data_IF_547080443336
#
_entry.id   IF_547080443336
#
_cell.length_a   1.000
_cell.length_b   1.000
_cell.length_c   1.000
_cell.angle_alpha   90.00
_cell.angle_beta   90.00
_cell.angle_gamma   90.00
#
_symmetry.space_group_name_H-M   'P 1'
#
loop_
_entity.id
_entity.type
_entity.pdbx_description
1 polymer ?
#
# COMPACT_ATOMS: atom_id res chain seq x y z
N UNK A 1 -0.75 27.89 -12.33
CA UNK A 1 0.03 27.36 -11.07
C UNK A 1 0.32 25.90 -10.74
N UNK A 2 1.06 25.72 -11.26
CA UNK A 2 1.02 23.73 -10.92
C UNK A 2 1.46 23.72 -9.76
N UNK A 3 0.88 23.35 -8.79
CA UNK A 3 1.15 22.54 -7.07
C UNK A 3 2.58 22.58 -7.10
N UNK A 4 3.22 23.10 -7.56
CA UNK A 4 4.95 23.09 -6.75
C UNK A 4 5.19 21.91 -5.35
N UNK A 5 5.52 20.49 -5.28
CA UNK A 5 5.63 20.33 -4.49
C UNK A 5 7.39 20.14 -3.96
N UNK A 6 7.96 20.15 -4.71
CA UNK A 6 9.52 20.39 -4.80
C UNK A 6 10.04 21.90 -5.08
N UNK A 7 10.79 22.10 -4.26
CA UNK A 7 12.16 23.41 -4.17
C UNK A 7 12.79 23.64 -5.69
N UNK A 8 13.16 22.29 -5.96
CA UNK A 8 14.04 21.85 -6.94
C UNK A 8 12.79 22.03 -8.06
N UNK A 9 12.81 22.95 -8.97
CA UNK A 9 11.78 22.77 -10.34
C UNK A 9 11.79 21.56 -11.14
N UNK A 10 13.41 20.93 -11.46
CA UNK A 10 13.92 19.68 -12.59
C UNK A 10 12.97 18.46 -12.06
N UNK A 11 12.96 18.16 -10.18
CA UNK A 11 12.93 17.55 -9.29
C UNK A 11 11.24 17.45 -9.49
N UNK A 12 10.54 18.16 -9.29
CA UNK A 12 9.41 18.73 -9.69
C UNK A 12 8.55 17.86 -10.99
N UNK A 13 9.29 18.79 -11.84
CA UNK A 13 8.66 18.33 -13.42
C UNK A 13 8.88 16.97 -13.12
N UNK A 14 10.12 16.12 -13.03
CA UNK A 14 10.40 14.92 -13.12
C UNK A 14 9.27 14.01 -12.55
N UNK A 15 9.01 14.49 -10.98
CA UNK A 15 8.33 13.79 -10.37
C UNK A 15 6.75 13.57 -10.60
N UNK A 16 6.50 14.84 -11.29
CA UNK A 16 4.84 14.96 -11.93
C UNK A 16 5.03 14.23 -12.86
N UNK A 17 5.77 14.28 -14.00
CA UNK A 17 5.97 13.60 -15.09
C UNK A 17 5.67 12.06 -14.79
N UNK A 18 6.55 11.44 -13.97
CA UNK A 18 6.19 10.11 -13.52
C UNK A 18 5.46 9.60 -12.96
N UNK A 19 4.83 10.43 -12.11
CA UNK A 19 3.71 10.20 -11.24
C UNK A 19 2.58 10.06 -12.49
N UNK A 20 2.27 10.97 -12.99
CA UNK A 20 1.34 11.17 -14.13
C UNK A 20 1.77 9.88 -15.27
N UNK A 21 2.53 9.37 -16.00
CA UNK A 21 2.82 8.26 -16.39
C UNK A 21 2.43 6.93 -15.74
N UNK A 22 2.72 6.93 -14.50
CA UNK A 22 2.39 5.89 -13.75
C UNK A 22 1.03 6.11 -13.41
N UNK A 23 0.19 7.01 -12.98
CA UNK A 23 -1.34 6.69 -13.21
C UNK A 23 -1.76 6.17 -14.12
N UNK A 24 -1.48 6.66 -15.37
CA UNK A 24 -2.33 6.55 -16.32
C UNK A 24 -1.93 5.15 -16.46
N UNK A 25 -0.58 4.52 -17.11
CA UNK A 25 -0.25 3.26 -17.30
C UNK A 25 -1.03 2.25 -16.30
N UNK A 26 -1.12 1.82 -14.92
CA UNK A 26 -1.88 1.55 -13.66
C UNK A 26 -3.28 1.63 -14.23
N UNK A 27 -3.80 2.71 -14.67
CA UNK A 27 -5.13 2.37 -14.53
C UNK A 27 -5.74 2.26 -16.07
N UNK A 28 -4.65 2.06 -17.18
CA UNK A 28 -4.57 1.02 -18.52
C UNK A 28 -4.99 -0.29 -18.38
N UNK A 29 -3.96 -0.72 -17.60
CA UNK A 29 -3.28 -2.32 -17.19
C UNK A 29 -4.48 -2.90 -16.54
N UNK A 30 -4.91 -1.78 -15.17
CA UNK A 30 -6.63 -2.12 -14.55
C UNK A 30 -7.16 -3.07 -15.63
N UNK A 31 -7.40 -2.06 -15.94
CA UNK A 31 -8.63 -1.45 -17.16
C UNK A 31 -8.97 -3.12 -18.17
N UNK A 32 -7.57 -3.44 -18.51
CA UNK A 32 -6.98 -3.68 -19.70
C UNK A 32 -7.21 -5.96 -18.50
N UNK A 33 -7.03 -5.44 -17.74
CA UNK A 33 -7.09 -7.05 -16.29
C UNK A 33 -8.43 -7.45 -16.43
N UNK A 34 -9.21 -6.10 -15.97
CA UNK A 34 -10.58 -6.11 -15.54
C UNK A 34 -11.34 -7.01 -17.33
N UNK A 35 -10.96 -6.36 -18.48
CA UNK A 35 -11.31 -6.76 -19.67
C UNK A 35 -11.08 -8.45 -20.05
N UNK A 36 -9.77 -8.28 -19.92
CA UNK A 36 -9.46 -9.95 -19.61
C UNK A 36 -10.09 -10.79 -19.04
N UNK A 37 -10.28 -11.04 -18.01
CA UNK A 37 -10.76 -11.43 -16.61
C UNK A 37 -12.75 -11.80 -17.02
N UNK A 38 -13.51 -10.72 -17.87
CA UNK A 38 -14.46 -10.90 -18.53
C UNK A 38 -14.13 -11.65 -19.43
N UNK A 39 -13.44 -11.44 -20.23
CA UNK A 39 -13.14 -12.52 -22.04
C UNK A 39 -13.10 -13.62 -21.45
N UNK A 40 -12.55 -14.22 -20.41
CA UNK A 40 -11.72 -15.72 -20.25
C UNK A 40 -13.04 -16.06 -19.81
N UNK A 41 -13.07 -17.29 -20.39
CA UNK A 41 -14.18 -18.70 -20.12
C UNK A 41 -14.68 -19.21 -18.79
N UNK A 42 -15.59 -18.75 -18.22
CA UNK A 42 -16.21 -19.10 -16.46
C UNK A 42 -15.83 -20.37 -16.62
N UNK A 43 -15.23 -21.60 -17.65
CA UNK A 43 -15.34 -22.62 -17.38
C UNK A 43 -13.25 -23.10 -17.16
N UNK A 44 -12.65 -21.71 -17.07
CA UNK A 44 -11.35 -22.23 -16.91
C UNK A 44 -10.79 -21.45 -15.48
N UNK A 45 -11.51 -20.47 -15.29
CA UNK A 45 -11.30 -19.94 -13.73
C UNK A 45 -12.29 -20.18 -12.59
N UNK A 46 -13.66 -20.02 -12.86
CA UNK A 46 -14.35 -20.28 -11.92
C UNK A 46 -14.79 -18.94 -11.44
N UNK A 47 -15.14 -19.34 -9.48
CA UNK A 47 -15.65 -18.09 -9.12
C UNK A 47 -14.16 -17.13 -8.34
N UNK A 48 -12.99 -17.55 -9.17
CA UNK A 48 -12.05 -16.81 -8.19
C UNK A 48 -11.95 -15.58 -9.60
N UNK A 49 -12.69 -15.66 -10.22
CA UNK A 49 -12.54 -14.28 -11.32
C UNK A 49 -13.01 -13.29 -10.69
N UNK A 50 -14.48 -13.50 -9.72
CA UNK A 50 -14.93 -12.24 -8.95
C UNK A 50 -13.67 -11.51 -7.76
N UNK A 51 -12.44 -12.61 -7.24
CA UNK A 51 -11.50 -11.98 -6.10
C UNK A 51 -10.63 -10.91 -7.46
N UNK A 52 -10.14 -11.55 -8.55
CA UNK A 52 -9.26 -10.84 -9.42
C UNK A 52 -9.95 -9.47 -9.50
N UNK A 53 -11.24 -9.49 -9.88
CA UNK A 53 -12.03 -8.39 -10.49
C UNK A 53 -11.34 -7.54 -9.31
N UNK A 54 -12.17 -7.39 -8.17
CA UNK A 54 -12.09 -7.06 -6.79
C UNK A 54 -10.69 -6.67 -6.63
N UNK A 55 -9.55 -7.24 -6.87
CA UNK A 55 -8.32 -6.81 -6.90
C UNK A 55 -8.23 -5.77 -7.76
N UNK A 56 -8.41 -5.67 -8.93
CA UNK A 56 -8.06 -4.82 -9.90
C UNK A 56 -8.66 -3.79 -9.58
N UNK A 57 -10.19 -3.33 -9.06
CA UNK A 57 -10.94 -2.34 -8.59
C UNK A 57 -10.06 -1.49 -7.23
N UNK A 58 -10.26 -2.15 -6.32
CA UNK A 58 -9.17 -2.18 -5.55
C UNK A 58 -7.48 -1.15 -5.55
N UNK A 59 -6.91 -1.83 -7.07
CA UNK A 59 -5.57 -1.11 -7.03
C UNK A 59 -6.23 0.51 -8.08
N UNK A 60 -7.21 0.46 -8.88
CA UNK A 60 -7.82 1.37 -9.26
C UNK A 60 -8.60 2.63 -8.52
N UNK A 61 -9.15 2.10 -7.06
CA UNK A 61 -9.12 3.25 -5.85
C UNK A 61 -8.09 3.56 -5.70
N UNK A 62 -7.26 3.01 -4.69
CA UNK A 62 -5.47 3.07 -4.38
C UNK A 62 -5.05 4.12 -5.31
N UNK A 63 -4.70 3.90 -6.95
CA UNK A 63 -4.05 4.55 -7.92
C UNK A 63 -4.82 6.32 -8.04
N UNK A 64 -6.37 6.02 -7.79
CA UNK A 64 -6.82 7.27 -7.82
C UNK A 64 -6.44 8.37 -6.05
N UNK A 65 -6.73 7.63 -5.36
CA UNK A 65 -6.28 8.61 -4.37
C UNK A 65 -4.88 8.72 -4.22
N UNK A 66 -4.10 7.90 -4.39
CA UNK A 66 -2.37 8.30 -4.46
C UNK A 66 -2.19 9.53 -4.96
N UNK A 67 -3.35 9.61 -6.46
CA UNK A 67 -3.25 10.21 -7.99
C UNK A 67 -3.78 12.46 -7.37
N UNK A 68 -4.55 11.91 -6.63
CA UNK A 68 -5.39 12.64 -5.95
C UNK A 68 -4.62 13.64 -4.81
N UNK A 69 -4.14 12.69 -3.79
CA UNK A 69 -3.72 13.29 -2.82
C UNK A 69 -2.09 13.71 -2.79
N UNK A 70 -1.19 12.99 -4.13
CA UNK A 70 0.27 12.85 -4.01
C UNK A 70 0.62 12.85 -2.97
N UNK A 71 0.63 12.02 -1.93
CA UNK A 71 1.49 12.11 -0.55
C UNK A 71 2.66 12.05 -0.67
N UNK A 72 3.47 13.07 0.03
CA UNK A 72 4.95 12.82 -0.09
C UNK A 72 5.17 12.81 1.72
N UNK A 73 6.34 11.69 2.17
CA UNK A 73 6.42 11.42 3.36
C UNK A 73 7.83 11.95 3.76
N UNK A 74 8.17 12.60 4.72
CA UNK A 74 9.44 13.15 5.24
C UNK A 74 9.82 13.19 6.36
N UNK A 75 10.94 13.00 6.96
CA UNK A 75 11.33 12.94 7.57
C UNK A 75 12.46 14.49 8.68
N UNK A 76 12.11 13.98 9.96
CA UNK A 76 13.34 15.17 10.17
C UNK A 76 13.48 15.33 11.83
N UNK A 77 14.45 15.23 12.37
CA UNK A 77 14.89 14.54 13.68
C UNK A 77 14.26 13.40 13.93
N UNK A 78 13.31 13.74 14.96
CA UNK A 78 12.12 12.87 15.68
C UNK A 78 11.23 12.58 15.53
N UNK A 79 10.94 13.01 13.83
CA UNK A 79 9.61 13.28 13.75
C UNK A 79 9.67 12.66 12.11
N UNK A 80 8.32 11.76 11.86
CA UNK A 80 7.90 11.75 10.55
C UNK A 80 6.52 12.63 10.67
N UNK A 81 6.30 13.34 8.99
CA UNK A 81 5.16 14.04 9.08
C UNK A 81 4.70 13.78 7.24
N UNK A 82 3.75 13.92 7.07
CA UNK A 82 3.26 14.06 5.96
C UNK A 82 2.08 14.82 4.95
N UNK A 83 1.63 15.37 3.85
CA UNK A 83 0.98 15.83 3.51
C UNK A 83 0.68 15.48 1.92
N UNK A 84 -0.53 15.89 1.25
CA UNK A 84 -0.99 15.67 -0.40
C UNK A 84 -0.75 17.28 -0.63
N UNK A 85 0.48 16.69 -1.75
CA UNK A 85 0.66 17.98 -2.57
C UNK A 85 -0.12 17.71 -3.85
N UNK A 86 -1.03 16.85 -4.17
CA UNK A 86 -1.85 16.90 -5.23
C UNK A 86 -3.25 17.73 -5.29
N UNK A 87 -4.13 17.49 -6.11
CA UNK A 87 -5.34 17.96 -5.99
C UNK A 87 -6.01 18.45 -4.58
N UNK A 88 -6.05 17.12 -3.75
CA UNK A 88 -6.50 17.33 -2.17
C UNK A 88 -5.78 16.98 -1.32
N UNK A 89 -4.73 18.07 -0.91
CA UNK A 89 -3.95 18.76 0.00
C UNK A 89 -4.31 18.54 1.98
N UNK A 90 -5.36 18.37 2.02
CA UNK A 90 -5.69 18.60 3.52
C UNK A 90 -5.08 16.67 4.01
N UNK A 91 -5.34 17.18 5.09
CA UNK A 91 -4.97 15.79 6.19
C UNK A 91 -6.14 15.00 6.36
N UNK A 92 -6.79 14.79 6.25
CA UNK A 92 -8.01 13.89 5.26
C UNK A 92 -8.12 13.43 4.47
N UNK A 93 -6.93 13.45 3.20
CA UNK A 93 -6.71 12.83 1.92
C UNK A 93 -5.75 12.21 2.37
N UNK A 94 -4.87 12.57 3.45
CA UNK A 94 -3.66 11.47 3.80
C UNK A 94 -3.90 10.60 4.53
N UNK A 95 -5.49 11.05 5.21
CA UNK A 95 -5.89 9.63 6.24
C UNK A 95 -6.50 8.61 5.16
N UNK A 96 -7.40 9.12 4.16
CA UNK A 96 -7.91 8.56 3.18
C UNK A 96 -7.06 7.38 2.26
N UNK A 97 -6.33 8.18 1.70
CA UNK A 97 -4.87 7.34 1.12
C UNK A 97 -4.48 6.26 1.73
N UNK A 98 -4.04 6.62 3.15
CA UNK A 98 -3.48 5.54 4.54
C UNK A 98 -4.54 4.17 4.53
N UNK A 99 -5.74 4.76 4.99
CA UNK A 99 -6.78 3.99 4.96
C UNK A 99 -7.05 3.02 3.61
N UNK A 100 -6.76 3.50 2.27
CA UNK A 100 -6.78 2.80 0.98
C UNK A 100 -5.25 1.74 1.38
N UNK A 101 -4.27 2.16 1.67
CA UNK A 101 -3.06 1.33 1.47
C UNK A 101 -3.31 0.33 2.42
N UNK A 102 -4.20 0.18 3.74
CA UNK A 102 -4.54 -0.74 4.69
C UNK A 102 -5.08 -1.89 4.63
N UNK A 103 -6.20 -1.69 3.23
CA UNK A 103 -7.18 -2.66 2.50
C UNK A 103 -6.24 -3.45 1.18
N UNK A 104 -5.50 -3.15 1.19
CA UNK A 104 -4.19 -4.21 -0.05
C UNK A 104 -3.91 -5.54 0.81
N UNK A 105 -3.57 -5.67 1.87
CA UNK A 105 -3.42 -6.53 3.04
C UNK A 105 -4.40 -7.72 3.38
N UNK A 106 -5.28 -7.21 3.11
CA UNK A 106 -6.13 -8.36 3.72
C UNK A 106 -6.44 -8.80 2.30
N UNK A 107 -6.54 -8.29 1.70
CA UNK A 107 -6.89 -8.39 -0.21
C UNK A 107 -6.01 -9.67 -0.16
N UNK A 108 -4.88 -9.44 -0.35
CA UNK A 108 -3.57 -10.33 -0.87
C UNK A 108 -3.78 -11.57 0.23
N UNK A 109 -3.91 -11.75 1.59
CA UNK A 109 -4.05 -13.11 2.42
C UNK A 109 -5.33 -13.41 2.08
N UNK A 110 -6.49 -12.83 1.65
CA UNK A 110 -7.38 -13.39 1.28
C UNK A 110 -7.18 -14.39 0.00
N UNK A 111 -6.45 -14.05 -1.01
CA UNK A 111 -6.29 -14.12 -2.31
C UNK A 111 -5.39 -15.81 -1.82
N UNK A 112 -4.16 -15.73 -1.00
CA UNK A 112 -3.34 -16.81 -0.55
C UNK A 112 -4.57 -17.93 0.46
N UNK A 113 -5.34 -17.14 1.00
CA UNK A 113 -6.36 -18.04 2.04
C UNK A 113 -7.09 -19.15 1.19
N UNK A 114 -8.39 -17.85 0.21
CA UNK A 114 -9.37 -18.91 -0.99
C UNK A 114 -8.42 -19.64 -1.41
N UNK A 115 -7.67 -19.76 -1.84
CA UNK A 115 -6.59 -20.74 -2.52
C UNK A 115 -5.97 -21.87 -1.90
N UNK A 116 -5.86 -21.77 -1.13
CA UNK A 116 -5.92 -23.00 0.36
C UNK A 116 -6.71 -23.45 0.61
N UNK A 117 -8.18 -23.13 0.58
CA UNK A 117 -9.01 -23.56 1.01
C UNK A 117 -9.85 -24.34 -0.27
N UNK A 118 -9.96 -23.73 -1.43
CA UNK A 118 -10.49 -24.71 -2.32
C UNK A 118 -9.37 -25.76 -2.49
N UNK A 119 -8.26 -25.49 -2.66
CA UNK A 119 -7.19 -26.78 -2.57
C UNK A 119 -7.52 -27.65 -1.93
N UNK A 120 -7.98 -27.38 0.12
CA UNK A 120 -7.83 -28.19 0.77
C UNK A 120 -9.50 -29.44 1.12
N UNK A 121 -10.26 -27.99 0.54
CA UNK A 121 -11.90 -28.17 0.93
C UNK A 121 -12.76 -28.10 -0.54
N UNK A 122 -12.84 -29.16 -1.37
CA UNK A 122 -13.79 -28.72 -2.64
C UNK A 122 -15.22 -27.59 -1.81
N UNK A 123 -15.28 -28.62 -1.11
CA UNK A 123 -17.15 -27.95 -0.52
C UNK A 123 -16.79 -26.46 -0.10
N UNK A 124 -15.85 -26.04 0.21
CA UNK A 124 -15.62 -24.25 0.71
C UNK A 124 -16.57 -23.35 -0.61
N UNK A 125 -16.27 -23.93 -1.84
CA UNK A 125 -16.90 -23.34 -2.94
C UNK A 125 -18.37 -23.33 -2.92
N UNK A 126 -18.93 -23.14 -1.87
CA UNK A 126 -20.51 -23.27 -1.67
C UNK A 126 -20.66 -22.00 -1.04
N UNK A 127 -19.64 -22.16 0.33
CA UNK A 127 -19.19 -20.79 1.43
C UNK A 127 -19.28 -19.66 0.54
N UNK A 128 -19.04 -19.77 -0.63
CA UNK A 128 -17.75 -18.13 -1.15
C UNK A 128 -18.36 -16.70 -1.20
N UNK A 129 -19.86 -16.92 -1.20
CA UNK A 129 -20.43 -16.07 -1.12
C UNK A 129 -19.83 -15.10 0.67
N UNK A 130 -20.43 -16.19 1.64
CA UNK A 130 -20.29 -15.85 2.97
C UNK A 130 -18.47 -15.59 3.41
N UNK A 131 -17.49 -16.25 2.76
CA UNK A 131 -16.52 -15.88 2.54
C UNK A 131 -15.83 -14.89 2.42
N UNK A 132 -16.62 -14.33 1.41
CA UNK A 132 -16.39 -12.97 0.85
C UNK A 132 -17.08 -11.88 1.75
N UNK A 133 -18.42 -11.92 2.02
CA UNK A 133 -18.81 -10.74 2.81
C UNK A 133 -17.59 -10.45 4.21
N UNK A 134 -17.23 -11.55 4.70
CA UNK A 134 -16.48 -11.79 6.06
C UNK A 134 -14.99 -11.17 5.58
N UNK A 135 -14.66 -11.42 4.62
CA UNK A 135 -13.37 -10.75 3.85
C UNK A 135 -13.55 -9.47 3.66
N UNK A 136 -14.92 -8.74 2.69
CA UNK A 136 -15.14 -7.41 2.68
C UNK A 136 -14.97 -6.63 4.14
N UNK A 137 -15.70 -7.28 5.11
CA UNK A 137 -15.89 -6.80 6.27
C UNK A 137 -15.00 -6.34 7.42
N UNK A 138 -13.54 -7.55 7.32
CA UNK A 138 -12.38 -7.27 7.76
C UNK A 138 -11.45 -6.33 6.75
N UNK A 139 -11.50 -6.55 5.33
CA UNK A 139 -11.13 -5.16 4.79
C UNK A 139 -11.10 -3.83 5.32
N UNK A 140 -12.38 -3.81 5.21
CA UNK A 140 -13.08 -2.26 6.13
C UNK A 140 -12.60 -2.30 6.98
N UNK A 141 -12.58 -2.84 7.88
CA UNK A 141 -12.04 -2.49 9.44
C UNK A 141 -10.48 -2.66 9.04
N UNK A 142 -9.58 -3.14 8.51
CA UNK A 142 -8.30 -3.16 8.43
C UNK A 142 -8.28 -1.18 7.93
N UNK A 143 -9.08 -1.22 6.53
CA UNK A 143 -9.19 0.33 5.87
C UNK A 143 -9.18 1.28 7.24
N UNK A 144 -10.56 1.11 8.09
CA UNK A 144 -10.56 2.15 9.17
C UNK A 144 -9.69 2.19 9.84
N UNK A 145 -9.34 1.51 10.73
CA UNK A 145 -7.69 1.04 11.31
C UNK A 145 -6.59 2.00 11.01
N UNK A 146 -6.27 1.91 9.74
CA UNK A 146 -5.09 2.48 9.07
C UNK A 146 -5.62 4.25 8.70
N UNK A 147 -6.40 4.45 8.58
CA UNK A 147 -6.91 5.85 8.37
C UNK A 147 -6.89 6.07 9.79
N UNK A 148 -7.32 5.96 10.94
CA UNK A 148 -7.71 6.49 12.03
C UNK A 148 -5.82 6.67 12.67
N UNK A 149 -4.97 5.87 12.62
CA UNK A 149 -3.34 6.32 12.76
C UNK A 149 -3.59 7.26 12.55
N UNK A 150 -3.48 7.90 10.80
CA UNK A 150 -2.82 9.07 10.25
C UNK A 150 -3.96 10.13 10.66
N UNK A 151 -5.24 9.72 11.16
CA UNK A 151 -6.10 10.98 11.70
C UNK A 151 -6.08 11.28 12.83
N UNK A 152 -5.92 10.17 13.97
CA UNK A 152 -5.81 10.82 15.31
C UNK A 152 -4.18 10.23 15.94
N UNK A 153 -3.96 9.44 15.75
CA UNK A 153 -2.29 9.22 16.23
C UNK A 153 -1.83 10.02 16.17
N UNK A 154 -1.44 10.66 14.41
CA UNK A 154 -0.42 11.65 13.61
C UNK A 154 -1.24 13.08 13.69
N UNK A 155 -1.98 12.99 14.72
CA UNK A 155 -2.60 14.64 14.65
C UNK A 155 -1.61 16.12 15.04
N UNK A 156 -1.47 16.43 14.35
CA UNK A 156 -0.74 17.80 14.92
C UNK A 156 -1.07 18.51 16.10
N UNK A 157 -0.26 18.91 17.23
CA UNK A 157 -0.48 19.39 18.34
C UNK A 157 0.76 20.69 18.93
N UNK A 158 0.68 21.50 19.47
CA UNK A 158 1.29 22.71 19.47
C UNK A 158 3.00 21.92 19.96
N UNK A 159 3.15 21.31 20.42
CA UNK A 159 4.62 20.76 20.53
C UNK A 159 5.54 20.72 19.55
N UNK A 160 4.64 19.47 18.61
CA UNK A 160 5.24 19.26 17.06
C UNK A 160 5.43 20.50 16.20
N UNK A 161 4.73 21.08 16.33
CA UNK A 161 4.25 22.72 15.44
C UNK A 161 5.50 23.36 15.59
N UNK A 162 5.68 23.44 17.11
CA UNK A 162 7.01 24.63 17.60
C UNK A 162 8.33 23.60 17.25
N UNK A 163 8.12 22.43 17.23
CA UNK A 163 9.95 21.59 16.72
C UNK A 163 10.18 21.62 15.32
N UNK A 164 8.57 21.35 14.14
CA UNK A 164 8.48 21.17 13.21
C UNK A 164 8.64 22.69 12.43
N UNK A 165 8.36 23.90 13.73
CA UNK A 165 8.37 25.42 12.36
C UNK A 165 9.70 25.87 12.25
N UNK A 166 10.95 25.59 12.18
CA UNK A 166 11.83 26.09 11.23
C UNK A 166 11.99 25.02 9.94
N UNK A 167 10.86 24.26 10.11
CA UNK A 167 10.87 23.48 8.46
C UNK A 167 9.80 24.13 7.50
N UNK A 168 8.60 24.83 8.14
CA UNK A 168 7.75 25.41 7.82
C UNK A 168 7.88 26.94 7.85
N UNK A 169 9.11 27.74 8.43
CA UNK A 169 9.47 28.93 8.45
C UNK A 169 10.54 29.01 7.00
N UNK A 170 11.04 28.25 6.55
CA UNK A 170 11.54 27.56 5.92
C UNK A 170 13.76 28.17 6.67
N UNK A 171 13.63 27.90 7.47
CA UNK A 171 14.91 28.48 8.24
C UNK A 171 15.93 26.78 8.10
N UNK A 172 15.43 26.07 7.55
CA UNK A 172 15.76 24.85 7.28
C UNK A 172 15.98 24.17 6.13
N UNK A 173 16.86 24.04 5.38
CA UNK A 173 16.60 23.69 3.46
C UNK A 173 15.97 22.00 3.58
N UNK A 174 14.91 22.05 2.96
CA UNK A 174 14.07 21.20 2.43
C UNK A 174 14.25 20.94 0.91
N UNK A 175 13.78 19.62 0.69
CA UNK A 175 13.86 19.53 -1.08
C UNK A 175 11.76 19.97 -1.09
N UNK A 176 11.24 19.69 -0.25
CA UNK A 176 9.97 20.01 -0.47
C UNK A 176 9.03 21.33 0.33
N UNK A 177 8.46 21.75 -0.83
CA UNK A 177 7.69 23.19 -0.57
C UNK A 177 6.56 23.31 0.95
N UNK A 178 7.61 23.84 1.74
CA UNK A 178 6.58 24.12 3.19
C UNK A 178 5.88 25.17 3.02
N UNK A 179 5.10 25.59 3.90
CA UNK A 179 4.71 27.04 4.86
C UNK A 179 4.18 26.81 5.59
N UNK A 180 4.50 27.69 6.57
CA UNK A 180 3.46 27.77 8.28
C UNK A 180 1.78 27.64 8.08
N UNK A 181 1.40 28.39 6.82
CA UNK A 181 -0.10 28.32 6.78
C UNK A 181 -0.89 26.72 6.87
N UNK A 182 0.43 25.99 6.39
CA UNK A 182 0.13 24.70 5.84
C UNK A 182 0.87 23.35 6.58
N UNK A 183 0.85 24.07 7.78
CA UNK A 183 1.41 22.84 8.93
C UNK A 183 0.53 21.79 9.58
N UNK A 184 -0.42 22.77 9.98
CA UNK A 184 -1.35 22.04 10.94
C UNK A 184 -2.20 20.91 9.58
N UNK A 185 -1.71 21.06 8.26
CA UNK A 185 -2.57 20.50 7.22
C UNK A 185 -1.51 18.81 6.93
N UNK A 186 -0.13 18.58 7.30
CA UNK A 186 0.39 17.42 7.64
C UNK A 186 0.03 16.74 8.29
N UNK A 187 -0.52 15.62 8.19
CA UNK A 187 0.03 14.42 9.62
C UNK A 187 1.27 14.26 10.39
N UNK A 188 1.34 14.69 11.52
CA UNK A 188 2.93 14.68 11.99
C UNK A 188 2.65 13.34 13.09
N UNK A 189 4.00 12.77 13.38
CA UNK A 189 4.18 11.90 14.40
C UNK A 189 5.40 12.43 14.89
N UNK A 190 5.69 13.39 16.05
CA UNK A 190 6.94 13.44 16.29
C UNK A 190 6.99 12.58 17.93
N UNK A 191 7.99 11.19 17.83
CA UNK A 191 8.32 10.57 18.79
C UNK A 191 8.78 10.91 20.11
N UNK A 192 9.79 12.08 20.04
CA UNK A 192 9.99 12.10 20.91
C UNK A 192 10.31 13.62 21.65
N UNK A 193 9.81 14.22 22.47
CA UNK A 193 10.40 15.56 22.99
C UNK A 193 11.48 16.47 22.65
N UNK A 194 12.35 15.83 23.09
CA UNK A 194 14.09 16.53 23.04
C UNK A 194 14.74 15.46 22.40
N UNK A 195 16.23 15.08 22.64
CA UNK A 195 16.85 13.82 21.93
C UNK A 195 15.94 12.70 21.92
N UNK A 196 16.33 11.72 20.99
CA UNK A 196 16.37 10.39 20.69
C UNK A 196 16.48 9.78 22.10
N UNK A 197 15.13 8.90 22.17
CA UNK A 197 14.93 8.21 23.59
C UNK A 197 14.15 8.95 24.94
N UNK A 198 14.15 10.71 24.81
CA UNK A 198 14.03 11.75 25.84
C UNK A 198 12.42 12.33 25.43
N UNK A 199 11.51 12.24 26.59
CA UNK A 199 10.30 12.58 26.41
C UNK A 199 9.67 11.98 25.37
N UNK A 200 9.22 10.65 25.71
CA UNK A 200 8.03 9.80 24.95
C UNK A 200 7.00 10.23 24.96
N UNK A 201 6.46 10.26 23.39
CA UNK A 201 5.54 11.28 23.30
C UNK A 201 4.35 9.75 22.63
N UNK A 202 3.98 9.11 23.75
CA UNK A 202 3.19 8.20 23.46
C UNK A 202 2.13 8.05 22.46
N UNK A 203 1.65 8.81 22.05
CA UNK A 203 0.43 9.60 21.07
C UNK A 203 0.75 8.62 19.82
N UNK A 204 1.85 9.34 19.66
CA UNK A 204 2.10 8.81 17.92
C UNK A 204 3.32 7.46 18.35
N UNK A 205 4.35 7.04 19.56
CA UNK A 205 4.82 6.19 19.60
C UNK A 205 3.62 4.57 19.29
N UNK A 206 2.51 4.95 19.88
CA UNK A 206 1.68 4.01 19.82
C UNK A 206 1.26 3.76 18.33
N UNK A 207 0.67 5.30 17.65
CA UNK A 207 0.92 5.15 16.12
C UNK A 207 1.35 4.82 15.40
N UNK A 208 2.76 4.79 15.62
CA UNK A 208 3.45 3.84 14.76
C UNK A 208 3.49 2.58 14.78
N UNK A 209 3.60 2.02 16.53
CA UNK A 209 3.85 0.94 17.03
C UNK A 209 2.80 -0.40 16.25
N UNK A 210 1.30 0.34 16.71
CA UNK A 210 0.41 -0.34 15.73
C UNK A 210 0.25 -0.33 14.77
N UNK A 211 0.88 0.36 13.60
CA UNK A 211 1.73 -0.11 12.32
C UNK A 211 2.25 -0.96 11.60
N UNK A 212 3.25 -0.46 12.58
CA UNK A 212 4.33 -1.77 12.75
C UNK A 212 3.51 -2.89 12.96
N UNK A 213 2.89 -3.29 13.98
CA UNK A 213 2.43 -4.37 14.06
C UNK A 213 1.63 -4.99 13.50
N UNK A 214 0.45 -3.98 12.79
CA UNK A 214 -0.40 -4.23 11.49
C UNK A 214 0.48 -5.15 10.22
N UNK A 215 1.53 -4.46 9.90
CA UNK A 215 2.47 -4.60 8.69
C UNK A 215 2.86 -5.82 8.80
N UNK A 216 3.62 -6.33 10.37
CA UNK A 216 4.67 -7.66 10.66
C UNK A 216 3.36 -8.80 11.12
N UNK A 217 2.26 -8.61 11.05
CA UNK A 217 1.21 -9.62 11.37
C UNK A 217 0.66 -9.68 9.73
N UNK A 218 0.66 -9.33 8.92
CA UNK A 218 -0.03 -9.48 7.85
C UNK A 218 0.97 -10.37 7.02
N UNK A 219 2.33 -9.90 7.25
CA UNK A 219 3.23 -10.61 6.32
C UNK A 219 3.50 -11.86 6.97
N UNK A 220 3.45 -12.16 8.56
CA UNK A 220 3.74 -13.30 8.86
C UNK A 220 2.46 -14.16 8.78
N UNK A 221 1.30 -13.50 8.40
CA UNK A 221 0.02 -14.47 7.67
C UNK A 221 0.29 -14.93 6.07
N UNK A 222 0.74 -13.68 5.60
CA UNK A 222 1.27 -14.31 3.98
C UNK A 222 2.30 -15.39 4.01
N UNK A 223 3.31 -15.22 4.78
CA UNK A 223 4.26 -16.30 4.63
C UNK A 223 3.76 -18.00 4.83
N UNK A 224 3.55 -17.97 6.05
CA UNK A 224 2.76 -18.86 6.97
C UNK A 224 2.02 -19.38 5.56
N UNK A 225 0.87 -18.75 5.56
CA UNK A 225 0.11 -19.01 4.51
C UNK A 225 0.65 -20.00 3.17
N UNK A 226 1.66 -18.97 2.51
CA UNK A 226 2.52 -19.32 1.75
C UNK A 226 3.26 -20.92 1.66
N UNK A 227 3.75 -20.85 2.99
CA UNK A 227 4.12 -22.43 3.68
C UNK A 227 3.60 -23.26 3.36
N UNK A 228 2.11 -23.10 3.98
CA UNK A 228 1.44 -24.64 3.82
C UNK A 228 0.77 -24.89 2.70
N UNK A 229 0.74 -23.67 1.94
CA UNK A 229 0.22 -24.08 0.21
C UNK A 229 1.55 -24.97 -0.13
N UNK A 230 2.77 -24.30 -0.38
CA UNK A 230 3.99 -25.62 -1.07
C UNK A 230 3.87 -26.60 -0.21
N UNK A 231 3.90 -26.71 1.50
CA UNK A 231 3.56 -27.70 1.67
C UNK A 231 2.67 -28.87 1.45
N UNK A 232 1.48 -28.35 0.96
CA UNK A 232 0.25 -28.63 0.54
C UNK A 232 0.88 -29.35 -1.22
N UNK A 233 1.06 -28.90 -1.75
CA UNK A 233 1.68 -28.81 -3.19
C UNK A 233 2.48 -29.87 -3.08
N UNK A 234 3.29 -30.09 -2.85
CA UNK A 234 4.50 -31.17 -2.76
C UNK A 234 3.57 -32.72 -2.50
N UNK A 235 2.96 -32.31 -1.39
CA UNK A 235 1.79 -33.62 -1.10
C UNK A 235 1.10 -34.12 -1.99
N UNK A 236 0.76 -33.42 -3.12
CA UNK A 236 -0.12 -33.76 -3.71
C UNK A 236 0.26 -34.09 -5.25
N UNK A 237 1.67 -34.23 -5.49
CA UNK A 237 2.56 -34.56 -6.69
C UNK A 237 2.08 -35.90 -7.61
N UNK A 238 0.99 -36.86 -7.27
CA UNK A 238 0.07 -37.91 -8.43
C UNK A 238 -1.11 -37.08 -8.88
N UNK A 239 -1.74 -36.08 -9.29
CA UNK A 239 -2.74 -35.98 -9.97
C UNK A 239 -2.59 -34.78 -11.24
N UNK A 240 -1.95 -35.00 -12.70
CA UNK A 240 -1.40 -34.65 -13.52
C UNK A 240 -1.84 -33.05 -14.06
N UNK A 241 -3.26 -32.74 -14.24
CA UNK A 241 -3.45 -32.00 -15.12
C UNK A 241 -4.12 -30.40 -14.12
N UNK A 242 -4.83 -30.71 -12.81
CA UNK A 242 -5.29 -29.46 -12.24
C UNK A 242 -3.91 -28.94 -11.39
N UNK A 243 -2.76 -29.81 -11.76
CA UNK A 243 -1.43 -28.94 -10.60
C UNK A 243 -0.75 -27.98 -11.71
N UNK A 244 -1.12 -27.84 -12.94
CA UNK A 244 -0.09 -26.70 -13.60
C UNK A 244 -0.89 -25.40 -13.24
N UNK A 245 -2.45 -25.31 -13.48
CA UNK A 245 -2.63 -23.93 -12.98
C UNK A 245 -2.37 -23.55 -11.67
N UNK A 246 -2.82 -24.79 -10.81
CA UNK A 246 -2.54 -24.16 -9.62
C UNK A 246 -1.45 -23.85 -9.11
N UNK A 247 -0.21 -24.27 -9.67
CA UNK A 247 1.49 -24.13 -9.84
C UNK A 247 1.56 -22.54 -9.99
N UNK A 248 1.46 -22.22 -11.33
CA UNK A 248 1.62 -21.01 -11.74
C UNK A 248 0.79 -20.06 -11.18
N UNK A 249 -0.48 -19.99 -10.83
CA UNK A 249 -1.09 -19.65 -9.92
C UNK A 249 -0.16 -19.07 -8.39
N UNK A 250 -0.11 -20.46 -8.09
CA UNK A 250 0.38 -19.50 -6.65
C UNK A 250 2.41 -19.08 -6.85
N UNK A 251 2.91 -18.86 -8.25
CA UNK A 251 3.91 -18.46 -8.50
C UNK A 251 3.74 -16.89 -8.90
N UNK A 252 2.69 -16.97 -9.30
CA UNK A 252 1.86 -15.38 -9.79
C UNK A 252 1.96 -14.78 -7.68
N UNK A 253 0.77 -15.56 -7.29
CA UNK A 253 1.11 -14.83 -5.53
C UNK A 253 1.90 -14.51 -5.03
N UNK A 254 3.32 -15.54 -5.01
CA UNK A 254 4.66 -15.61 -4.29
C UNK A 254 5.05 -13.93 -5.23
N UNK A 255 5.11 -13.60 -6.49
CA UNK A 255 5.61 -12.54 -7.10
C UNK A 255 4.76 -11.01 -6.09
N UNK A 256 3.30 -11.53 -6.41
CA UNK A 256 2.53 -10.33 -5.71
C UNK A 256 2.69 -10.19 -4.27
N UNK A 257 3.07 -10.98 -3.56
CA UNK A 257 3.77 -10.66 -2.07
C UNK A 257 4.99 -10.42 -1.95
N UNK A 258 5.96 -10.43 -2.80
CA UNK A 258 7.39 -9.90 -2.95
C UNK A 258 7.45 -8.37 -3.44
N UNK A 259 6.89 -8.57 -4.97
CA UNK A 259 6.98 -7.03 -5.05
C UNK A 259 6.76 -6.22 -4.00
N UNK A 260 5.34 -6.17 -3.84
CA UNK A 260 5.03 -4.77 -2.33
C UNK A 260 5.55 -4.95 -1.80
N UNK A 261 5.99 -5.69 -1.11
CA UNK A 261 7.32 -5.75 -0.11
C UNK A 261 8.48 -4.54 -0.34
N UNK A 262 8.77 -4.76 -1.62
CA UNK A 262 10.00 -3.93 -1.68
C UNK A 262 9.53 -2.52 -2.04
N UNK A 263 8.47 -2.56 -3.35
CA UNK A 263 7.84 -1.66 -3.65
C UNK A 263 6.88 -0.45 -2.76
N UNK A 264 6.26 -0.95 -1.89
CA UNK A 264 5.23 -0.07 -1.17
C UNK A 264 5.71 -0.34 0.40
N UNK A 265 5.69 -1.38 0.45
CA UNK A 265 5.84 -1.61 1.82
C UNK A 265 7.37 -1.80 2.72
N UNK A 266 8.12 -2.14 2.61
CA UNK A 266 9.27 -1.61 2.86
C UNK A 266 9.74 -0.44 3.14
N UNK A 267 9.68 1.02 2.04
CA UNK A 267 9.65 2.32 1.72
C UNK A 267 9.02 2.98 3.17
N UNK A 268 7.83 2.43 2.83
CA UNK A 268 6.83 3.22 3.83
C UNK A 268 7.29 2.98 5.11
N UNK A 269 7.09 1.68 5.76
CA UNK A 269 7.45 1.31 7.10
C UNK A 269 8.66 2.33 7.67
N UNK A 270 9.89 2.04 6.42
CA UNK A 270 11.77 3.08 6.91
C UNK A 270 10.59 4.07 6.91
N UNK A 271 9.91 4.88 6.37
CA UNK A 271 9.02 6.61 6.33
C UNK A 271 8.90 6.61 7.76
N UNK A 272 7.90 5.68 8.63
CA UNK A 272 7.57 5.77 9.79
C UNK A 272 8.18 5.67 10.83
N UNK A 273 9.25 4.17 10.57
CA UNK A 273 9.88 3.91 11.66
C UNK A 273 11.50 4.45 12.20
N UNK A 274 11.88 5.50 10.80
CA UNK A 274 13.39 5.35 11.68
C UNK A 274 13.02 6.52 12.23
N UNK A 275 12.29 7.61 12.12
CA UNK A 275 12.69 8.96 12.92
C UNK A 275 12.45 8.48 14.22
N UNK A 276 11.36 6.97 15.02
CA UNK A 276 11.66 6.41 16.40
C UNK A 276 13.14 6.37 16.56
N UNK A 277 14.15 6.14 16.01
CA UNK A 277 14.93 5.92 16.54
C UNK A 277 16.23 7.04 15.88
N UNK A 278 15.70 8.08 15.98
CA UNK A 278 16.41 9.41 15.24
C UNK A 278 16.79 9.67 14.00
N UNK A 279 16.71 8.39 13.35
CA UNK A 279 17.86 8.36 11.85
C UNK A 279 16.17 9.07 10.76
N UNK A 280 16.99 10.07 10.19
CA UNK A 280 16.71 10.35 8.99
C UNK A 280 16.95 9.95 7.69
N UNK A 281 16.31 10.26 6.55
CA UNK A 281 17.07 10.10 5.29
C UNK A 281 16.02 10.87 4.24
N UNK A 282 16.67 12.45 3.55
CA UNK A 282 15.81 13.16 3.22
C UNK A 282 15.46 12.57 1.89
N UNK A 283 15.94 12.00 1.15
CA UNK A 283 15.70 10.90 0.01
C UNK A 283 14.69 10.12 -0.15
N UNK A 284 13.85 10.01 1.27
CA UNK A 284 12.66 9.48 1.20
C UNK A 284 11.42 10.42 0.75
N UNK A 285 11.36 11.37 0.84
CA UNK A 285 10.48 12.49 -0.06
C UNK A 285 10.50 11.89 -1.45
N UNK A 286 11.25 11.93 -2.10
CA UNK A 286 11.40 11.96 -3.62
C UNK A 286 11.04 10.00 -4.01
N UNK A 287 11.85 9.57 -3.28
CA UNK A 287 11.54 8.14 -3.44
C UNK A 287 10.38 7.20 -3.10
N UNK A 288 10.32 7.22 -2.10
CA UNK A 288 8.51 6.73 -1.72
C UNK A 288 7.38 6.89 -2.53
N UNK A 289 7.10 8.19 -2.37
CA UNK A 289 5.93 8.93 -3.60
C UNK A 289 6.22 7.77 -4.74
N UNK A 290 6.43 7.53 -5.82
CA UNK A 290 7.02 7.09 -7.35
C UNK A 290 6.84 5.25 -6.89
N UNK A 291 7.67 4.88 -5.63
CA UNK A 291 8.07 3.72 -5.39
C UNK A 291 6.17 3.16 -5.02
N UNK A 292 5.48 3.69 -4.54
CA UNK A 292 3.88 3.20 -4.20
C UNK A 292 2.88 3.20 -5.06
N UNK A 293 3.70 4.18 -5.88
CA UNK A 293 2.99 4.73 -7.19
C UNK A 293 2.68 3.78 -8.26
N UNK A 294 4.00 2.87 -7.81
CA UNK A 294 4.32 1.68 -9.22
C UNK A 294 3.57 -0.02 -8.62
N UNK A 295 3.00 0.38 -7.30
CA UNK A 295 2.63 -1.16 -6.76
C UNK A 295 1.22 -1.35 -7.81
N UNK A 296 0.29 -0.24 -7.35
CA UNK A 296 -0.95 -0.65 -8.73
C UNK A 296 -0.49 -0.91 -9.99
N UNK A 297 0.59 -0.56 -10.84
CA UNK A 297 1.05 -0.71 -12.26
C UNK A 297 1.74 -2.26 -12.25
N UNK A 298 2.64 -2.59 -11.63
CA UNK A 298 3.20 -3.83 -11.79
C UNK A 298 1.98 -4.93 -11.17
N UNK A 299 1.36 -5.12 -10.48
CA UNK A 299 -0.14 -5.79 -10.25
C UNK A 299 -0.47 -6.69 -10.87
N UNK A 300 -1.31 -5.94 -11.69
CA UNK A 300 -2.05 -6.09 -12.85
C UNK A 300 -0.85 -6.89 -14.29
N UNK A 301 0.12 -6.71 -14.40
CA UNK A 301 1.28 -6.71 -15.23
C UNK A 301 1.51 -8.53 -15.26
N UNK A 302 1.69 -8.62 -13.42
CA UNK A 302 2.02 -9.66 -12.89
C UNK A 302 1.04 -10.43 -13.63
N UNK A 303 -0.37 -9.95 -12.78
CA UNK A 303 -1.40 -11.48 -13.10
C UNK A 303 -1.56 -11.34 -14.54
N UNK A 304 -1.14 -10.52 -15.51
CA UNK A 304 -1.28 -10.87 -16.80
C UNK A 304 -0.40 -12.25 -17.69
N UNK A 305 0.77 -11.37 -17.20
CA UNK A 305 2.39 -12.14 -17.74
C UNK A 305 2.28 -13.74 -17.20
N UNK A 306 1.90 -14.01 -15.70
CA UNK A 306 1.68 -15.00 -14.80
C UNK A 306 0.81 -16.49 -15.24
N UNK A 307 -0.29 -16.24 -15.44
CA UNK A 307 -1.94 -16.86 -16.21
C UNK A 307 -1.67 -17.40 -17.64
N UNK A 308 -1.24 -18.17 -18.25
CA UNK A 308 -1.13 -18.71 -19.59
C UNK A 308 -2.74 -18.18 -19.87
N UNK A 309 -3.79 -18.34 -19.63
CA UNK A 309 -5.08 -17.98 -20.29
C UNK A 309 -5.32 -16.77 -20.28
N UNK A 310 -4.64 -15.50 -19.57
CA UNK A 310 -4.48 -14.50 -19.50
C UNK A 310 -3.80 -13.94 -20.98
N UNK A 311 -2.17 -14.27 -21.26
CA UNK A 311 -1.57 -13.75 -22.25
C UNK A 311 -1.94 -14.35 -23.66
N UNK A 312 -3.10 -15.59 -23.59
CA UNK A 312 -3.67 -15.88 -24.53
C UNK A 312 -4.86 -14.93 -25.12
N UNK A 313 -5.39 -13.94 -24.62
CA UNK A 313 -6.62 -13.12 -24.47
C UNK A 313 -5.86 -11.67 -24.99
N UNK A 314 -4.60 -11.56 -24.10
CA UNK A 314 -3.95 -9.82 -24.44
C UNK A 314 -3.27 -10.53 -25.50
#
# INVERSE_FOLDING_TARGET
MGNQGYVDPLINEIAQNVQLILFILAYAFNILLIFIILRCSAHCIGKYRVLLTFFALSDLYYNTLHFLVYPIPEMYGNAFFMRGHGYYQERLGVALYLGAYGHAFPILIFHFLYRLLVIYFHHIISYFPSLLLAFLKFSLRLSIFHFSIFYWFFQPDSESLLILAPLFDGSTPVDVVHSNDTAHKHAQALYWASATFEGPRWWSLTGAGLMCLAMVSAYVAIVSCCFLVNKYLKSQTKRAFSMRLHKQLFRSLIYQAFVPLFTAYYPAMTSVMLPVFGITIPYISVAVPPACATHPLVDPLLLIFTITEYRLVF
#
